data_IF_809966895028
#
_entry.id   IF_809966895028
#
_cell.length_a   1.000
_cell.length_b   1.000
_cell.length_c   1.000
_cell.angle_alpha   90.00
_cell.angle_beta   90.00
_cell.angle_gamma   90.00
#
_symmetry.space_group_name_H-M   'P 1'
#
loop_
_entity.id
_entity.type
_entity.pdbx_description
1 polymer ?
#
# COMPACT_ATOMS: atom_id res chain seq x y z
N UNK A 1 -3.77 11.50 -13.51
CA UNK A 1 -2.95 10.47 -13.76
C UNK A 1 -1.66 10.92 -13.02
N UNK A 2 -0.95 11.96 -13.75
CA UNK A 2 0.29 12.40 -13.55
C UNK A 2 0.30 12.79 -11.95
N UNK A 3 -0.78 13.35 -11.79
CA UNK A 3 -0.88 13.99 -10.25
C UNK A 3 -0.97 12.98 -9.11
N UNK A 4 -1.22 11.98 -9.83
CA UNK A 4 -1.74 10.82 -8.26
C UNK A 4 -0.09 10.16 -8.68
N UNK A 5 0.93 10.59 -9.79
CA UNK A 5 2.33 9.57 -9.74
C UNK A 5 3.19 10.59 -8.64
N UNK A 6 2.65 12.14 -9.03
CA UNK A 6 3.58 13.19 -7.96
C UNK A 6 3.33 13.02 -6.40
N UNK A 7 1.75 12.87 -6.39
CA UNK A 7 1.61 12.31 -4.78
C UNK A 7 1.88 11.11 -4.33
N UNK A 8 2.18 9.50 -4.78
CA UNK A 8 2.86 8.46 -4.39
C UNK A 8 4.26 8.78 -4.34
N UNK A 9 4.80 9.64 -5.56
CA UNK A 9 6.41 9.97 -5.34
C UNK A 9 6.54 10.83 -4.16
N UNK A 10 5.57 11.34 -3.39
CA UNK A 10 6.26 12.08 -2.15
C UNK A 10 6.21 11.28 -0.94
N UNK A 11 5.41 9.93 -0.89
CA UNK A 11 5.71 9.15 0.23
C UNK A 11 6.89 8.02 -0.20
N UNK A 12 6.97 7.61 -1.53
CA UNK A 12 7.61 6.59 -1.90
C UNK A 12 9.19 6.68 -1.76
N UNK A 13 9.55 8.07 -2.06
CA UNK A 13 11.35 8.47 -1.98
C UNK A 13 11.54 8.72 -0.71
N UNK A 14 10.62 8.66 0.08
CA UNK A 14 10.87 8.60 1.80
C UNK A 14 11.41 7.38 2.30
N UNK A 15 10.20 6.63 1.71
CA UNK A 15 10.00 5.22 2.49
C UNK A 15 11.05 4.29 2.81
N UNK A 16 11.91 4.19 1.58
CA UNK A 16 13.17 2.85 2.51
C UNK A 16 14.03 3.59 3.17
N UNK A 17 14.44 4.68 3.49
CA UNK A 17 14.80 5.83 4.62
C UNK A 17 13.68 6.06 5.93
N UNK A 18 12.64 6.18 5.83
CA UNK A 18 11.60 6.47 6.72
C UNK A 18 11.91 5.66 8.22
N UNK A 19 11.74 4.34 8.27
CA UNK A 19 12.06 3.87 9.73
C UNK A 19 13.26 4.08 10.01
N UNK A 20 14.51 3.87 9.68
CA UNK A 20 16.04 4.50 9.58
C UNK A 20 15.82 6.45 10.84
N UNK A 21 15.18 6.99 9.52
CA UNK A 21 14.94 8.29 10.06
C UNK A 21 14.14 8.57 10.77
N UNK A 22 13.26 7.89 11.20
CA UNK A 22 12.33 7.87 12.86
C UNK A 22 13.39 7.94 13.92
N UNK A 23 13.97 6.42 13.80
CA UNK A 23 14.76 6.06 14.73
C UNK A 23 16.13 6.82 15.34
N UNK A 24 16.43 8.11 14.25
CA UNK A 24 17.40 8.89 14.46
C UNK A 24 17.05 10.41 15.20
N UNK A 25 15.45 10.59 14.77
CA UNK A 25 14.81 11.77 16.01
C UNK A 25 14.55 10.23 17.38
N UNK A 26 14.87 9.40 17.63
CA UNK A 26 14.91 8.97 19.08
C UNK A 26 13.49 7.89 19.35
N UNK A 27 13.14 7.69 18.12
CA UNK A 27 11.56 6.70 18.24
C UNK A 27 12.79 5.68 18.28
N UNK A 28 12.08 4.72 19.34
CA UNK A 28 12.45 2.93 20.07
C UNK A 28 11.78 2.71 18.93
N UNK A 29 11.73 0.99 18.46
CA UNK A 29 11.08 0.43 17.56
C UNK A 29 9.67 0.09 18.01
N UNK A 30 9.39 -0.04 19.19
CA UNK A 30 8.16 0.26 19.78
C UNK A 30 7.65 1.01 19.40
N UNK A 31 7.66 2.47 19.84
CA UNK A 31 7.35 3.12 19.36
C UNK A 31 7.11 3.53 17.64
N UNK A 32 7.80 2.87 16.73
CA UNK A 32 7.94 3.43 15.40
C UNK A 32 6.39 2.29 15.23
N UNK A 33 6.87 1.03 16.01
CA UNK A 33 5.15 0.23 15.68
C UNK A 33 4.12 0.58 15.27
N UNK A 34 3.63 1.71 17.30
CA UNK A 34 2.84 2.15 17.32
C UNK A 34 2.27 2.76 15.84
N UNK A 35 3.51 4.11 15.75
CA UNK A 35 3.30 5.00 14.70
C UNK A 35 2.70 4.34 13.31
N UNK A 36 3.01 3.42 12.91
CA UNK A 36 2.92 2.51 11.43
C UNK A 36 1.99 2.10 11.73
N UNK A 37 1.38 1.58 12.98
CA UNK A 37 -0.38 1.35 13.16
C UNK A 37 -0.95 1.83 12.73
N UNK A 38 -0.42 3.44 13.10
CA UNK A 38 -1.69 4.73 13.78
C UNK A 38 -2.18 5.18 11.87
N UNK A 39 -0.83 4.88 11.02
CA UNK A 39 -0.77 5.74 9.78
C UNK A 39 -1.86 4.31 9.18
N UNK A 40 -2.29 2.66 9.20
CA UNK A 40 -2.67 2.06 9.09
C UNK A 40 -3.99 2.08 9.42
N UNK A 41 -4.29 1.98 10.65
CA UNK A 41 -6.02 2.27 11.27
C UNK A 41 -6.46 3.68 11.08
N UNK A 42 -6.49 4.54 10.74
CA UNK A 42 -6.74 5.79 10.72
C UNK A 42 -7.20 5.84 8.98
N UNK A 43 -7.08 5.26 7.82
CA UNK A 43 -7.44 5.12 7.05
C UNK A 43 -8.96 4.21 7.27
N UNK A 44 -8.90 3.09 7.90
CA UNK A 44 -9.86 2.58 8.41
C UNK A 44 -11.26 3.15 8.79
N UNK A 45 -10.57 4.26 9.85
CA UNK A 45 -12.10 4.92 10.55
C UNK A 45 -12.49 6.07 9.54
N UNK A 46 -11.13 6.94 8.79
CA UNK A 46 -12.09 7.81 8.39
C UNK A 46 -12.61 7.63 6.64
N UNK A 47 -12.99 6.28 6.61
CA UNK A 47 -13.07 6.13 4.99
C UNK A 47 -14.53 6.80 4.55
N UNK A 48 -15.58 6.76 5.43
CA UNK A 48 -17.08 6.94 5.45
C UNK A 48 -16.63 8.87 6.05
N UNK A 49 -16.46 9.26 6.76
CA UNK A 49 -16.50 11.01 6.92
C UNK A 49 -15.91 11.49 5.80
N UNK A 50 -14.38 10.82 5.85
CA UNK A 50 -14.08 11.69 4.38
C UNK A 50 -14.54 11.51 2.96
N UNK A 51 -15.62 10.57 2.36
CA UNK A 51 -16.31 10.33 1.87
C UNK A 51 -17.14 11.54 2.02
N UNK A 52 -17.82 11.58 2.73
CA UNK A 52 -18.81 13.03 2.63
C UNK A 52 -18.71 14.24 2.94
N UNK A 53 -17.45 14.36 3.65
CA UNK A 53 -16.67 15.97 2.98
C UNK A 53 -16.18 16.03 1.81
N UNK A 54 -15.16 15.03 1.02
CA UNK A 54 -15.35 15.41 -0.56
C UNK A 54 -16.15 15.31 -1.24
N UNK A 55 -17.70 14.98 -1.08
CA UNK A 55 -18.54 15.54 -1.64
C UNK A 55 -19.33 16.71 -1.31
N UNK A 56 -18.47 17.59 -0.23
CA UNK A 56 -19.58 18.72 0.16
C UNK A 56 -18.37 19.75 -0.44
N UNK A 57 -17.03 19.34 -0.62
CA UNK A 57 -16.09 20.46 -0.67
C UNK A 57 -15.53 20.37 -2.64
N UNK A 58 -16.34 18.86 -2.82
CA UNK A 58 -15.73 18.64 -4.49
C UNK A 58 -14.44 17.69 -4.88
N UNK A 59 -14.53 17.53 -5.66
CA UNK A 59 -13.20 16.69 -5.70
C UNK A 59 -11.70 16.88 -6.24
N UNK A 60 -11.97 18.44 -6.86
CA UNK A 60 -10.67 18.93 -7.15
C UNK A 60 -10.05 19.32 -6.17
N UNK A 61 -10.76 20.71 -5.01
CA UNK A 61 -10.28 21.04 -4.34
C UNK A 61 -9.72 20.22 -3.20
N UNK A 62 -10.58 19.39 -2.86
CA UNK A 62 -10.07 17.85 -2.32
C UNK A 62 -8.90 17.69 -2.39
N UNK A 63 -8.73 17.10 -3.69
CA UNK A 63 -7.25 16.72 -4.15
C UNK A 63 -5.97 17.85 -4.15
N UNK A 64 -6.24 19.01 -4.27
CA UNK A 64 -5.63 20.22 -4.06
C UNK A 64 -5.37 20.40 -2.61
N UNK A 65 -6.34 20.40 -1.89
CA UNK A 65 -5.69 19.93 -0.24
C UNK A 65 -5.26 19.25 0.30
N UNK A 66 -5.97 18.02 -0.27
CA UNK A 66 -4.67 16.65 -0.03
C UNK A 66 -3.29 16.93 -0.26
N UNK A 67 -2.85 17.59 -1.52
CA UNK A 67 -1.28 17.71 -1.61
C UNK A 67 -0.78 18.50 -0.96
N UNK A 68 -1.51 19.63 -0.45
CA UNK A 68 -1.07 21.17 0.32
C UNK A 68 -0.65 20.16 1.58
N UNK A 69 -1.70 19.52 2.25
CA UNK A 69 -1.65 18.83 3.83
C UNK A 69 -0.42 17.86 3.46
N UNK A 70 -0.60 17.04 2.30
CA UNK A 70 0.76 16.04 2.02
C UNK A 70 2.01 16.64 2.21
N UNK A 71 2.26 17.58 1.37
CA UNK A 71 3.89 18.51 1.05
C UNK A 71 4.09 18.92 2.72
N UNK A 72 3.03 19.56 3.09
CA UNK A 72 3.41 20.76 4.14
C UNK A 72 3.39 19.50 5.28
N UNK A 73 3.03 18.29 5.57
CA UNK A 73 3.16 17.61 6.57
C UNK A 73 4.79 16.30 6.43
N UNK A 74 4.66 16.27 4.99
CA UNK A 74 6.33 15.64 4.62
C UNK A 74 7.21 16.67 5.04
N UNK A 75 7.20 17.91 5.16
CA UNK A 75 8.03 19.00 5.63
C UNK A 75 7.92 18.85 7.45
N UNK A 76 6.88 18.71 8.08
CA UNK A 76 6.79 18.83 9.49
C UNK A 76 7.40 17.58 9.78
N UNK A 77 8.00 16.68 9.26
CA UNK A 77 9.12 15.54 9.89
C UNK A 77 10.71 16.09 9.99
N UNK A 78 10.69 17.66 9.32
CA UNK A 78 12.03 17.77 9.61
C UNK A 78 12.54 18.70 11.14
N UNK A 79 11.32 19.80 11.51
CA UNK A 79 11.18 20.32 13.00
C UNK A 79 10.64 18.89 13.77
N UNK A 80 10.26 18.42 13.71
CA UNK A 80 9.45 17.49 14.87
C UNK A 80 10.52 16.76 15.80
N UNK A 81 10.61 16.95 16.83
CA UNK A 81 11.24 15.84 17.77
C UNK A 81 10.18 15.26 18.73
N UNK A 82 10.67 14.11 18.81
CA UNK A 82 10.01 13.42 19.67
C UNK A 82 8.58 12.78 18.95
N UNK A 83 8.35 11.78 20.14
CA UNK A 83 7.16 10.55 20.37
C UNK A 83 6.11 11.79 19.43
N UNK A 84 5.63 12.79 20.33
CA UNK A 84 4.24 13.14 20.38
C UNK A 84 4.08 13.78 18.97
N UNK A 85 4.98 14.89 18.47
CA UNK A 85 4.96 15.69 17.37
C UNK A 85 5.13 14.66 16.00
N UNK A 86 5.89 13.52 16.48
CA UNK A 86 5.78 12.88 14.88
C UNK A 86 4.84 11.96 14.63
N UNK A 87 3.73 11.71 16.04
CA UNK A 87 2.88 11.12 15.88
C UNK A 87 1.32 11.90 15.28
N UNK A 88 1.65 13.32 16.07
CA UNK A 88 0.45 14.17 15.02
C UNK A 88 0.92 14.64 13.93
N UNK A 89 2.03 14.50 12.97
CA UNK A 89 2.44 14.70 11.44
C UNK A 89 2.26 13.35 11.16
N UNK A 90 2.28 12.09 11.39
CA UNK A 90 1.87 10.83 10.81
C UNK A 90 0.42 10.89 10.56
N UNK A 91 -0.44 11.54 11.82
CA UNK A 91 -1.72 11.69 11.61
C UNK A 91 -1.73 12.34 10.84
N UNK A 92 -1.62 13.70 10.65
CA UNK A 92 -1.67 15.06 9.63
C UNK A 92 -1.90 14.16 7.89
N UNK A 93 -0.60 13.74 7.79
CA UNK A 93 -0.32 12.98 6.43
C UNK A 93 -1.37 11.68 6.13
N UNK A 94 -1.37 10.60 6.68
CA UNK A 94 -2.59 9.71 6.89
C UNK A 94 -3.85 10.34 6.23
N UNK A 95 -4.26 11.36 6.87
CA UNK A 95 -5.30 11.73 6.81
C UNK A 95 -5.27 12.15 5.09
N UNK A 96 -4.40 12.83 5.05
CA UNK A 96 -4.30 13.69 3.44
C UNK A 96 -3.97 12.46 2.24
N UNK A 97 -3.27 11.51 3.09
CA UNK A 97 -3.21 10.10 2.08
C UNK A 97 -4.45 9.52 1.46
N UNK A 98 -5.40 9.35 2.51
CA UNK A 98 -6.56 8.74 2.63
C UNK A 98 -7.90 9.68 2.24
N UNK A 99 -7.30 10.75 1.97
CA UNK A 99 -8.39 11.91 0.62
C UNK A 99 -8.01 11.64 -0.32
N UNK A 100 -6.76 12.16 -0.74
CA UNK A 100 -6.23 11.86 -1.74
C UNK A 100 -6.55 10.50 -2.60
N UNK A 101 -6.87 9.71 -1.84
CA UNK A 101 -6.68 8.49 -2.99
C UNK A 101 -7.83 7.84 -3.38
N UNK A 102 -9.34 8.41 -1.99
CA UNK A 102 -10.24 8.14 -2.19
C UNK A 102 -10.94 8.79 -3.52
N UNK A 103 -10.40 10.56 -3.64
CA UNK A 103 -11.08 10.75 -4.52
C UNK A 103 -10.35 11.05 -5.92
N UNK A 104 -8.70 10.32 -5.94
CA UNK A 104 -8.53 10.31 -7.43
C UNK A 104 -8.61 9.19 -7.85
N UNK A 105 -9.58 8.14 -7.41
CA UNK A 105 -9.68 6.86 -7.54
C UNK A 105 -11.36 7.21 -8.22
N UNK A 106 -12.29 7.75 -7.31
CA UNK A 106 -13.43 7.98 -7.99
C UNK A 106 -13.50 9.23 -9.12
N UNK A 107 -12.63 9.89 -8.84
CA UNK A 107 -12.44 10.91 -10.18
C UNK A 107 -12.49 9.86 -11.38
N UNK A 108 -11.33 9.20 -11.67
CA UNK A 108 -10.70 8.30 -12.40
C UNK A 108 -12.12 7.32 -13.15
N UNK A 109 -13.00 6.68 -12.46
CA UNK A 109 -13.69 5.96 -12.64
C UNK A 109 -15.12 6.70 -12.95
N UNK A 110 -15.21 8.20 -12.78
CA UNK A 110 -16.22 8.84 -13.07
C UNK A 110 -16.17 9.69 -14.38
N UNK A 111 -14.97 10.05 -14.41
CA UNK A 111 -14.33 10.66 -16.24
C UNK A 111 -14.19 9.40 -17.06
N UNK A 112 -14.22 8.04 -16.77
CA UNK A 112 -14.52 7.03 -17.78
C UNK A 112 -15.77 6.72 -18.12
N UNK A 113 -16.16 6.44 -19.71
CA UNK A 113 -17.13 5.93 -19.97
C UNK A 113 -17.79 4.64 -19.43
N UNK A 114 -18.65 4.11 -19.07
CA UNK A 114 -18.95 2.59 -18.14
C UNK A 114 -18.10 1.59 -19.59
N UNK A 115 -18.17 1.38 -20.31
CA UNK A 115 -17.10 0.81 -21.15
C UNK A 115 -15.86 0.27 -21.22
N UNK A 116 -15.37 1.63 -20.79
CA UNK A 116 -13.94 2.07 -20.97
C UNK A 116 -13.52 2.32 -19.29
N UNK A 117 -13.93 2.03 -17.94
CA UNK A 117 -13.49 2.40 -16.58
C UNK A 117 -12.53 1.53 -16.24
N UNK A 118 -12.63 0.30 -16.43
CA UNK A 118 -11.13 -1.05 -16.69
C UNK A 118 -9.79 -0.35 -17.09
N UNK A 119 -9.89 0.16 -18.50
CA UNK A 119 -8.47 0.86 -18.86
C UNK A 119 -8.32 2.37 -18.23
N UNK A 120 -9.13 2.90 -17.99
CA UNK A 120 -8.63 3.98 -17.13
C UNK A 120 -8.19 4.02 -15.89
N UNK A 121 -9.04 3.37 -15.20
CA UNK A 121 -8.63 2.35 -14.11
C UNK A 121 -7.28 1.78 -14.25
N UNK A 122 -6.94 0.82 -14.56
CA UNK A 122 -5.60 0.02 -15.44
C UNK A 122 -4.78 1.09 -15.60
N UNK A 123 -5.06 2.07 -16.65
CA UNK A 123 -4.01 3.25 -16.58
C UNK A 123 -3.44 4.09 -15.44
N UNK A 124 -4.51 4.34 -14.51
CA UNK A 124 -4.23 4.90 -12.99
C UNK A 124 -3.22 4.22 -12.32
N UNK A 125 -3.61 2.92 -12.00
CA UNK A 125 -2.84 1.92 -11.34
C UNK A 125 -1.55 2.02 -11.76
N UNK A 126 -0.89 2.22 -13.23
CA UNK A 126 0.07 2.03 -13.84
C UNK A 126 1.00 3.37 -13.48
N UNK A 127 0.39 4.86 -13.57
CA UNK A 127 1.14 5.55 -12.91
C UNK A 127 1.50 5.79 -11.78
N UNK A 128 0.46 4.80 -10.40
CA UNK A 128 0.74 4.99 -9.23
C UNK A 128 2.41 4.05 -9.37
N UNK A 129 2.28 2.95 -10.02
CA UNK A 129 3.44 1.84 -10.30
C UNK A 129 4.58 2.72 -10.27
N UNK A 130 4.47 3.56 -11.66
CA UNK A 130 5.63 4.64 -11.39
C UNK A 130 6.18 5.40 -10.40
N UNK A 131 5.22 5.96 -9.66
CA UNK A 131 5.47 6.63 -8.67
C UNK A 131 6.37 5.39 -7.65
N UNK A 132 6.04 4.34 -7.05
CA UNK A 132 6.27 3.18 -6.25
C UNK A 132 7.96 2.62 -7.06
N UNK A 133 7.86 3.00 -7.84
CA UNK A 133 9.35 2.42 -8.66
C UNK A 133 10.56 3.87 -8.45
N UNK A 134 10.16 5.16 -9.17
CA UNK A 134 10.82 6.33 -9.55
C UNK A 134 11.16 6.77 -7.58
N UNK A 135 10.42 6.52 -6.57
CA UNK A 135 10.59 7.32 -5.40
C UNK A 135 12.06 6.73 -5.04
N UNK A 136 11.31 5.52 -4.77
CA UNK A 136 12.66 4.60 -4.09
C UNK A 136 13.77 4.49 -5.22
N UNK A 137 14.18 4.70 -6.44
CA UNK A 137 15.03 4.89 -7.14
C UNK A 137 15.99 6.49 -7.00
N UNK A 138 14.97 7.15 -6.77
CA UNK A 138 15.67 8.88 -6.67
C UNK A 138 16.47 8.81 -5.21
N UNK A 139 15.52 7.85 -4.19
CA UNK A 139 16.14 7.91 -2.86
C UNK A 139 17.57 7.20 -3.21
N UNK A 140 17.55 5.81 -3.58
CA UNK A 140 19.06 5.48 -3.70
C UNK A 140 20.30 6.55 -4.07
N UNK A 141 20.32 7.44 -5.30
CA UNK A 141 21.26 8.00 -5.72
C UNK A 141 20.83 9.81 -5.35
N UNK A 142 19.93 10.19 -4.11
CA UNK A 142 19.83 11.21 -3.56
C UNK A 142 20.16 11.28 -2.30
N UNK A 143 19.71 9.87 -1.49
CA UNK A 143 20.47 10.01 0.28
C UNK A 143 21.40 10.52 0.33
N UNK A 144 22.56 10.38 -0.50
CA UNK A 144 24.07 10.42 0.42
C UNK A 144 24.49 11.81 -0.34
N UNK A 145 23.71 12.46 -0.98
CA UNK A 145 24.30 14.08 -1.32
C UNK A 145 23.37 14.74 -0.70
N UNK A 146 22.03 14.85 -0.72
CA UNK A 146 21.38 15.32 0.08
C UNK A 146 20.88 14.78 1.64
N UNK A 147 21.73 13.94 2.76
CA UNK A 147 21.06 13.40 3.60
C UNK A 147 19.39 13.26 3.84
N UNK A 148 18.60 12.98 4.99
CA UNK A 148 17.74 12.84 5.36
C UNK A 148 17.18 13.76 5.35
N UNK A 149 17.33 15.02 5.81
CA UNK A 149 16.29 15.92 5.61
C UNK A 149 16.15 17.01 4.57
N UNK A 150 17.09 16.55 3.42
CA UNK A 150 17.19 17.25 2.12
C UNK A 150 16.05 16.04 1.28
N UNK A 151 16.50 14.71 1.36
CA UNK A 151 14.97 14.33 0.52
C UNK A 151 13.79 14.44 1.16
N UNK A 152 13.55 15.09 2.76
CA UNK A 152 12.32 15.28 2.93
C UNK A 152 12.03 16.49 2.29
N UNK A 153 12.81 17.44 2.66
CA UNK A 153 12.53 18.64 1.58
C UNK A 153 11.91 18.28 0.08
N UNK A 154 13.27 17.62 -0.47
CA UNK A 154 12.58 17.32 -1.85
C UNK A 154 11.35 16.38 -2.32
N UNK A 155 10.51 15.34 -1.32
CA UNK A 155 9.21 14.98 -1.11
C UNK A 155 8.31 16.04 -0.93
N UNK A 156 8.32 16.40 -0.07
CA UNK A 156 7.51 17.95 0.39
C UNK A 156 7.52 18.85 -0.83
N UNK A 157 8.59 18.88 -1.69
CA UNK A 157 8.16 19.71 -2.57
C UNK A 157 7.33 19.17 -3.78
N UNK A 158 7.65 18.15 -4.04
CA UNK A 158 7.07 17.49 -5.36
C UNK A 158 5.84 17.58 -5.49
N UNK A 159 4.31 17.25 -4.17
CA UNK A 159 3.21 17.64 -3.96
C UNK A 159 2.67 18.98 -5.27
N UNK A 160 3.80 20.28 -4.94
CA UNK A 160 3.46 21.60 -5.83
C UNK A 160 3.49 21.41 -7.28
N UNK A 161 4.10 19.88 -8.08
CA UNK A 161 4.06 19.57 -9.03
C UNK A 161 2.33 19.30 -9.46
N UNK A 162 2.05 18.41 -8.30
CA UNK A 162 0.52 17.83 -8.56
C UNK A 162 -0.12 18.85 -8.30
N UNK A 163 -0.12 19.80 -8.01
CA UNK A 163 -0.67 21.15 -7.72
C UNK A 163 -1.00 21.91 -8.97
N UNK A 164 0.12 22.30 -9.36
CA UNK A 164 -0.14 23.00 -10.36
C UNK A 164 -0.52 22.15 -12.08
N UNK A 165 -0.42 21.14 -12.21
CA UNK A 165 -1.13 19.90 -13.23
C UNK A 165 -2.64 20.28 -12.97
N UNK A 166 -3.29 19.85 -11.38
CA UNK A 166 -4.65 20.09 -11.34
C UNK A 166 -5.17 21.58 -11.65
N UNK A 167 -4.21 22.14 -11.24
CA UNK A 167 -4.64 23.98 -11.40
C UNK A 167 -4.96 24.24 -13.07
N UNK A 168 -3.53 23.73 -13.82
CA UNK A 168 -3.95 24.04 -15.11
C UNK A 168 -4.43 22.87 -16.18
N UNK A 169 -4.58 21.57 -16.12
CA UNK A 169 -4.93 20.50 -17.08
C UNK A 169 -6.17 19.87 -16.29
N UNK A 170 -6.74 20.42 -15.05
CA UNK A 170 -7.73 19.32 -14.82
C UNK A 170 -9.13 20.17 -15.65
N UNK A 171 -10.12 19.25 -16.04
CA UNK A 171 -11.33 19.76 -16.79
C UNK A 171 -11.88 20.52 -15.86
N UNK A 172 -12.91 21.79 -15.98
CA UNK A 172 -13.32 22.67 -15.37
C UNK A 172 -14.98 21.74 -15.06
N UNK A 173 -14.98 20.88 -15.79
CA UNK A 173 -16.30 20.32 -15.44
C UNK A 173 -16.45 18.94 -15.26
N UNK A 174 -15.62 18.21 -14.16
CA UNK A 174 -15.69 16.80 -13.43
C UNK A 174 -17.19 17.22 -12.64
N UNK A 175 -18.38 16.95 -13.12
CA UNK A 175 -19.13 16.51 -12.07
C UNK A 175 -19.28 15.36 -11.64
N UNK A 176 -19.47 15.15 -10.45
CA UNK A 176 -19.80 14.26 -9.64
C UNK A 176 -21.09 13.32 -10.50
N UNK A 177 -20.91 11.99 -11.25
CA UNK A 177 -21.99 11.35 -11.91
C UNK A 177 -23.10 11.34 -10.64
N UNK A 178 -24.13 11.69 -11.10
CA UNK A 178 -25.35 11.63 -9.97
C UNK A 178 -25.31 10.03 -9.78
N UNK A 179 -25.39 9.81 -8.18
CA UNK A 179 -25.69 8.66 -8.10
C UNK A 179 -26.30 7.44 -8.95
N UNK A 180 -26.24 6.96 -9.31
CA UNK A 180 -26.94 6.21 -10.01
C UNK A 180 -27.52 5.06 -9.19
N UNK A 181 -28.65 5.50 -8.88
CA UNK A 181 -29.45 4.50 -7.89
C UNK A 181 -29.11 4.20 -6.56
N UNK A 182 -29.90 4.66 -5.52
CA UNK A 182 -29.62 3.87 -3.86
C UNK A 182 -29.45 1.84 -4.59
N UNK A 183 -28.53 2.02 -3.37
CA UNK A 183 -28.37 0.51 -3.48
C UNK A 183 -29.56 -0.04 -3.09
N UNK A 184 -30.05 -1.00 -3.98
CA UNK A 184 -31.32 -1.88 -3.75
C UNK A 184 -30.80 -2.54 -2.30
N UNK A 185 -29.78 -3.16 -1.68
CA UNK A 185 -29.68 -4.17 -0.88
C UNK A 185 -28.43 -2.98 0.02
N UNK A 186 -29.39 -2.97 1.23
CA UNK A 186 -28.76 -2.20 2.10
C UNK A 186 -27.46 -2.61 2.98
N UNK A 187 -26.74 -1.53 3.18
CA UNK A 187 -25.37 -1.78 3.59
C UNK A 187 -25.19 -2.69 4.95
N UNK A 188 -26.09 -3.43 5.33
CA UNK A 188 -25.95 -4.11 6.39
C UNK A 188 -25.80 -5.37 6.06
N UNK A 189 -27.26 -5.80 5.28
CA UNK A 189 -27.00 -6.89 4.47
C UNK A 189 -26.12 -7.73 3.59
N UNK A 190 -26.32 -6.35 2.85
CA UNK A 190 -24.67 -6.42 1.89
C UNK A 190 -23.13 -7.15 2.68
N UNK A 191 -23.09 -6.65 3.96
CA UNK A 191 -22.00 -6.77 4.78
C UNK A 191 -22.26 -8.70 5.46
N UNK A 192 -23.81 -8.65 6.05
CA UNK A 192 -24.14 -10.15 6.09
C UNK A 192 -23.84 -11.27 4.92
N UNK A 193 -24.45 -10.57 3.49
CA UNK A 193 -23.75 -11.71 2.39
C UNK A 193 -22.47 -11.95 2.55
N UNK A 194 -21.72 -10.95 2.92
CA UNK A 194 -20.24 -11.08 2.71
C UNK A 194 -19.59 -11.93 3.86
N UNK A 195 -20.02 -11.19 4.85
CA UNK A 195 -19.73 -12.55 5.99
C UNK A 195 -20.36 -13.85 5.67
N UNK A 196 -20.87 -14.37 5.11
CA UNK A 196 -21.52 -15.59 4.44
C UNK A 196 -21.00 -16.13 3.65
N UNK A 197 -20.32 -15.49 3.49
CA UNK A 197 -19.46 -16.38 1.95
C UNK A 197 -18.41 -16.78 2.46
N UNK A 198 -18.31 -17.76 2.74
CA UNK A 198 -16.96 -18.95 3.20
C UNK A 198 -15.47 -18.59 1.95
N UNK A 199 -15.36 -18.55 1.22
CA UNK A 199 -14.32 -17.87 -0.13
C UNK A 199 -13.86 -16.61 0.42
N UNK A 200 -15.12 -15.38 0.69
CA UNK A 200 -14.34 -13.96 0.86
C UNK A 200 -14.08 -14.04 2.34
N UNK A 201 -14.25 -14.87 3.15
CA UNK A 201 -13.69 -15.13 4.06
C UNK A 201 -12.28 -15.46 4.33
N UNK A 202 -12.11 -16.93 3.44
CA UNK A 202 -10.97 -16.85 3.28
C UNK A 202 -9.89 -16.29 2.88
N UNK A 203 -10.25 -15.30 1.72
CA UNK A 203 -9.94 -14.75 0.90
C UNK A 203 -9.01 -13.57 1.93
N UNK A 204 -10.11 -13.07 2.77
CA UNK A 204 -9.81 -11.89 3.77
C UNK A 204 -8.46 -12.36 5.36
N UNK A 205 -8.66 -13.47 5.34
CA UNK A 205 -7.41 -14.20 5.83
C UNK A 205 -6.28 -14.16 5.01
N UNK A 206 -6.14 -14.25 3.95
CA UNK A 206 -5.14 -14.13 2.89
C UNK A 206 -4.50 -12.99 2.77
N UNK A 207 -5.34 -12.19 2.92
CA UNK A 207 -5.09 -10.46 2.35
C UNK A 207 -4.44 -9.88 3.98
N UNK A 208 -5.52 -10.07 5.20
CA UNK A 208 -4.85 -10.17 6.55
C UNK A 208 -2.96 -10.41 7.03
N UNK A 209 -2.97 -11.55 6.25
CA UNK A 209 -1.90 -12.45 6.61
C UNK A 209 -0.80 -11.79 5.78
N UNK A 210 -0.69 -11.34 4.52
CA UNK A 210 -0.39 -10.40 3.50
C UNK A 210 -0.16 -9.15 4.20
N UNK A 211 -0.70 -8.53 4.71
CA UNK A 211 -0.71 -7.11 4.71
C UNK A 211 0.01 -6.85 6.02
N UNK A 212 0.38 -8.14 7.00
CA UNK A 212 0.39 -7.72 8.34
C UNK A 212 2.13 -8.26 8.36
N UNK A 213 2.13 -9.28 7.39
CA UNK A 213 3.96 -9.26 7.12
C UNK A 213 4.50 -8.41 6.13
N UNK A 214 3.64 -7.38 5.37
CA UNK A 214 4.25 -6.41 4.37
C UNK A 214 4.71 -5.16 4.97
N UNK A 215 3.73 -4.90 6.83
CA UNK A 215 4.34 -4.34 7.43
C UNK A 215 5.14 -4.37 8.60
N UNK A 216 5.30 -5.51 8.92
CA UNK A 216 6.20 -6.17 9.46
C UNK A 216 7.82 -5.88 8.68
N UNK A 217 7.84 -6.36 7.82
CA UNK A 217 8.74 -5.78 6.60
C UNK A 217 9.24 -4.16 6.35
N UNK A 218 8.23 -3.28 6.07
CA UNK A 218 8.62 -2.07 6.22
C UNK A 218 8.83 -1.03 7.79
N UNK A 219 8.36 -1.74 8.54
CA UNK A 219 8.98 -1.46 9.98
C UNK A 219 10.46 -1.69 10.20
N UNK A 220 10.79 -3.22 9.45
CA UNK A 220 12.01 -3.75 10.05
C UNK A 220 13.31 -3.85 9.23
N UNK A 221 12.67 -3.96 8.25
CA UNK A 221 13.84 -3.98 7.07
C UNK A 221 14.79 -3.32 6.97
N UNK A 222 14.57 -2.16 6.58
CA UNK A 222 15.82 -0.56 6.67
C UNK A 222 16.69 -0.72 7.80
N UNK A 223 15.71 -1.08 9.04
CA UNK A 223 16.52 -1.02 10.13
C UNK A 223 17.12 -2.10 10.35
N UNK A 224 17.04 -3.23 9.98
CA UNK A 224 17.83 -4.58 10.08
C UNK A 224 19.17 -4.53 8.99
N UNK A 225 18.66 -4.01 7.86
CA UNK A 225 20.03 -4.09 6.68
C UNK A 225 21.05 -2.77 6.80
N UNK A 226 20.50 -1.89 7.47
CA UNK A 226 21.41 -0.80 7.97
C UNK A 226 22.00 -1.28 9.62
N UNK A 227 21.62 -1.97 10.42
CA UNK A 227 22.31 -2.24 11.19
C UNK A 227 22.72 -4.01 11.83
N UNK A 228 22.17 -4.77 10.79
CA UNK A 228 22.95 -6.24 11.01
C UNK A 228 23.80 -6.57 10.55
N UNK A 229 23.48 -5.55 8.89
CA UNK A 229 24.21 -6.31 7.28
C UNK A 229 24.68 -5.11 7.41
N UNK A 230 24.86 -4.24 7.96
CA UNK A 230 25.61 -2.42 7.44
C UNK A 230 25.63 -2.28 6.45
N UNK A 231 24.49 -2.15 5.31
CA UNK A 231 24.15 -1.74 4.47
C UNK A 231 23.91 0.03 4.29
N UNK A 232 24.52 0.33 3.37
CA UNK A 232 24.02 2.18 3.00
C UNK A 232 22.75 2.29 2.84
N UNK A 233 21.94 3.29 3.25
CA UNK A 233 21.16 4.22 2.91
C UNK A 233 20.56 4.01 1.68
N UNK A 234 21.87 3.97 0.35
CA UNK A 234 21.44 3.75 -0.98
C UNK A 234 21.67 2.38 -1.53
N UNK A 235 22.02 1.88 -0.83
CA UNK A 235 21.74 0.02 -1.06
C UNK A 235 20.70 -0.20 -0.41
N UNK A 236 20.44 -0.20 0.53
CA UNK A 236 18.55 -0.31 1.02
C UNK A 236 17.33 -0.02 -0.10
N UNK A 237 17.75 1.48 -0.52
CA UNK A 237 16.74 2.51 -1.26
C UNK A 237 16.83 1.54 -2.53
N UNK A 238 18.37 1.46 -3.35
CA UNK A 238 18.07 0.21 -4.24
C UNK A 238 17.33 -1.14 -4.27
N UNK A 239 17.33 -1.77 -3.14
CA UNK A 239 16.77 -3.18 -3.25
C UNK A 239 15.35 -2.70 -2.82
N UNK A 240 14.83 -1.91 -2.16
CA UNK A 240 13.45 -1.36 -2.50
C UNK A 240 12.58 -0.89 -3.65
N UNK A 241 13.99 -0.53 -4.55
CA UNK A 241 13.79 0.05 -6.48
C UNK A 241 13.51 -1.25 -7.21
N UNK A 242 14.26 -2.62 -6.63
CA UNK A 242 14.44 -3.74 -7.76
C UNK A 242 12.87 -4.37 -7.01
N UNK A 243 12.20 -4.18 -5.55
CA UNK A 243 10.90 -4.39 -5.18
C UNK A 243 10.05 -4.46 -5.59
N UNK A 244 9.90 -2.13 -6.00
CA UNK A 244 9.10 -1.91 -7.19
C UNK A 244 8.77 -1.96 -8.80
N UNK A 245 10.24 -2.30 -8.83
CA UNK A 245 10.29 -2.73 -10.88
C UNK A 245 9.67 -3.75 -10.40
N UNK A 246 10.12 -5.09 -9.67
CA UNK A 246 9.59 -6.25 -9.99
C UNK A 246 7.40 -5.98 -9.90
N UNK A 247 7.42 -5.55 -8.53
CA UNK A 247 6.07 -5.30 -8.35
C UNK A 247 4.99 -5.04 -9.85
N UNK A 248 6.14 -3.84 -10.78
CA UNK A 248 4.99 -3.07 -11.61
C UNK A 248 5.06 -4.19 -13.00
N UNK A 249 6.10 -4.74 -13.39
CA UNK A 249 6.07 -5.59 -14.20
C UNK A 249 5.39 -6.61 -14.09
N UNK A 250 5.31 -7.22 -12.81
CA UNK A 250 4.34 -8.98 -12.89
C UNK A 250 2.97 -8.72 -12.71
N UNK A 251 2.40 -7.08 -12.97
CA UNK A 251 0.69 -6.52 -12.84
C UNK A 251 0.42 -7.19 -14.05
N UNK A 252 1.64 -6.74 -15.38
CA UNK A 252 1.09 -6.57 -16.60
C UNK A 252 0.96 -8.37 -17.37
N UNK A 253 1.50 -9.58 -17.16
CA UNK A 253 1.23 -10.93 -17.66
C UNK A 253 0.06 -10.96 -16.35
N UNK A 254 -0.05 -10.80 -14.91
CA UNK A 254 -0.82 -11.59 -14.04
C UNK A 254 -2.16 -11.73 -14.51
N UNK A 255 -2.59 -10.59 -15.23
CA UNK A 255 -4.09 -10.50 -15.74
C UNK A 255 -4.27 -11.72 -16.55
N UNK A 256 -3.92 -11.68 -17.88
CA UNK A 256 -3.43 -12.66 -18.66
C UNK A 256 -3.17 -14.16 -18.43
N UNK A 257 -2.11 -14.45 -17.52
CA UNK A 257 -1.67 -15.62 -16.85
C UNK A 257 -2.86 -16.41 -15.96
N UNK A 258 -3.60 -15.29 -15.15
CA UNK A 258 -4.66 -15.46 -14.00
C UNK A 258 -5.68 -15.91 -14.85
N UNK A 259 -6.29 -15.44 -16.39
CA UNK A 259 -7.46 -15.84 -16.73
C UNK A 259 -7.22 -17.44 -17.52
N UNK A 260 -5.65 -17.54 -17.71
CA UNK A 260 -5.33 -19.25 -18.64
C UNK A 260 -5.56 -20.04 -17.46
N UNK A 261 -4.73 -19.92 -16.08
CA UNK A 261 -4.43 -20.72 -15.47
C UNK A 261 -5.19 -20.57 -14.52
N UNK A 262 -6.82 -19.58 -14.17
CA UNK A 262 -7.28 -19.74 -13.24
C UNK A 262 -6.89 -18.81 -12.03
N UNK A 263 -7.34 -18.11 -10.92
CA UNK A 263 -7.56 -17.22 -10.52
C UNK A 263 -6.18 -18.22 -8.56
N UNK A 264 -6.89 -19.08 -8.30
CA UNK A 264 -6.21 -19.62 -7.76
C UNK A 264 -4.99 -20.06 -7.57
N UNK A 265 -4.49 -20.94 -8.48
CA UNK A 265 -3.49 -21.42 -9.02
C UNK A 265 -2.18 -19.89 -8.75
N UNK A 266 -2.72 -18.87 -9.74
CA UNK A 266 -1.45 -17.99 -9.23
C UNK A 266 -1.39 -17.05 -7.92
N UNK A 267 -2.96 -16.87 -7.65
CA UNK A 267 -2.42 -16.69 -5.89
C UNK A 267 -1.84 -17.97 -5.33
N UNK A 268 -2.03 -19.28 -4.78
CA UNK A 268 -0.94 -19.69 -4.48
C UNK A 268 0.45 -19.98 -5.10
N UNK A 269 0.91 -19.47 -5.79
CA UNK A 269 2.06 -19.28 -6.72
C UNK A 269 3.13 -18.08 -5.93
N UNK A 270 2.05 -17.11 -6.12
CA UNK A 270 2.55 -15.39 -5.82
C UNK A 270 2.55 -15.73 -3.64
N UNK A 271 1.83 -16.29 -3.08
CA UNK A 271 1.69 -16.27 -1.82
C UNK A 271 3.63 -17.52 -1.23
N UNK A 272 3.76 -18.34 -2.15
CA UNK A 272 4.70 -19.25 -2.12
C UNK A 272 5.92 -18.57 -2.14
N UNK A 273 5.91 -17.42 -3.84
CA UNK A 273 7.44 -16.90 -3.87
C UNK A 273 7.44 -15.63 -2.25
N UNK A 274 6.23 -15.54 -1.64
CA UNK A 274 6.45 -14.64 -0.50
C UNK A 274 7.35 -15.32 0.29
N UNK A 275 6.76 -16.15 1.15
CA UNK A 275 7.35 -17.37 1.69
C UNK A 275 8.48 -17.42 1.83
N UNK A 276 9.26 -17.75 0.44
CA UNK A 276 11.05 -18.06 0.24
C UNK A 276 11.21 -16.78 0.25
N UNK A 277 10.33 -15.42 -0.11
CA UNK A 277 11.46 -14.50 -0.30
C UNK A 277 11.80 -14.21 1.85
N UNK A 278 10.54 -13.77 2.26
CA UNK A 278 11.32 -13.59 3.63
C UNK A 278 11.60 -14.56 4.48
N UNK A 279 11.93 -15.86 3.88
CA UNK A 279 12.78 -17.04 4.57
C UNK A 279 14.61 -16.45 3.65
N UNK A 280 14.70 -16.11 2.74
CA UNK A 280 15.81 -15.32 2.27
C UNK A 280 16.11 -14.39 2.85
N UNK A 281 15.21 -13.44 3.29
CA UNK A 281 15.53 -11.95 3.80
C UNK A 281 15.78 -12.21 5.23
N UNK A 282 15.84 -13.65 5.79
CA UNK A 282 15.98 -13.66 7.06
C UNK A 282 17.27 -14.65 7.67
N UNK A 283 17.58 -15.27 6.75
CA UNK A 283 18.99 -15.89 6.42
C UNK A 283 20.08 -15.41 5.75
N UNK A 284 19.62 -14.77 4.81
CA UNK A 284 20.69 -14.14 4.03
C UNK A 284 21.47 -12.54 3.94
N UNK A 285 22.66 -12.45 4.52
CA UNK A 285 23.58 -11.04 4.54
C UNK A 285 23.87 -10.72 2.87
N UNK A 286 23.99 -11.69 2.11
CA UNK A 286 24.52 -11.19 0.44
C UNK A 286 23.72 -10.20 -0.43
N UNK A 287 24.03 -9.48 -0.69
CA UNK A 287 23.45 -8.34 -1.47
C UNK A 287 22.41 -8.84 -2.64
N UNK A 288 23.34 -9.92 -3.18
CA UNK A 288 22.42 -10.03 -4.46
C UNK A 288 21.34 -11.14 -4.10
N UNK A 289 21.50 -11.77 -3.53
CA UNK A 289 20.43 -12.72 -2.46
C UNK A 289 19.08 -11.88 -1.82
N UNK A 290 19.50 -10.88 -1.29
CA UNK A 290 18.20 -9.69 -0.65
C UNK A 290 18.17 -9.07 -2.12
N UNK A 291 18.90 -9.13 -3.18
CA UNK A 291 18.07 -8.91 -4.42
C UNK A 291 17.25 -9.59 -5.27
N UNK A 292 17.32 -11.08 -5.48
CA UNK A 292 16.82 -12.03 -5.39
C UNK A 292 15.51 -12.23 -4.81
N UNK A 293 15.53 -11.91 -2.99
CA UNK A 293 14.84 -12.11 -2.67
C UNK A 293 13.71 -10.81 -2.61
N UNK A 294 14.18 -9.47 -2.55
CA UNK A 294 13.16 -8.31 -3.16
C UNK A 294 12.35 -8.73 -4.32
N UNK A 295 13.29 -9.51 -5.48
CA UNK A 295 12.55 -9.50 -7.19
C UNK A 295 11.27 -10.20 -6.28
N UNK A 296 11.36 -11.49 -5.67
CA UNK A 296 10.88 -12.35 -5.66
C UNK A 296 9.11 -11.77 -4.56
N UNK A 297 9.93 -11.02 -3.75
CA UNK A 297 8.73 -10.28 -2.96
C UNK A 297 7.92 -8.90 -3.90
N UNK A 298 8.44 -8.59 -5.18
CA UNK A 298 7.66 -7.51 -6.04
C UNK A 298 6.55 -8.39 -7.04
N UNK A 299 7.31 -9.69 -7.25
CA UNK A 299 6.68 -9.87 -8.01
C UNK A 299 5.62 -10.80 -7.73
N UNK A 300 5.22 -11.19 -6.07
CA UNK A 300 4.33 -11.83 -5.33
C UNK A 300 3.30 -10.50 -5.27
N UNK A 301 3.80 -9.43 -5.15
CA UNK A 301 3.03 -8.20 -4.38
C UNK A 301 2.06 -7.87 -5.90
N UNK A 302 2.63 -7.81 -6.70
CA UNK A 302 2.19 -7.79 -8.33
C UNK A 302 1.00 -8.29 -8.55
N UNK A 303 1.21 -9.82 -8.68
CA UNK A 303 0.63 -10.81 -9.01
C UNK A 303 -0.56 -11.31 -8.39
N UNK A 304 -0.04 -11.11 -6.87
CA UNK A 304 -1.08 -11.44 -6.33
C UNK A 304 -2.10 -10.34 -6.09
N UNK A 305 -1.44 -8.73 -6.34
CA UNK A 305 -2.81 -7.87 -5.93
C UNK A 305 -3.44 -8.44 -7.39
N UNK A 306 -3.58 -8.42 -8.24
CA UNK A 306 -4.68 -8.81 -9.88
C UNK A 306 -4.94 -10.00 -9.38
N UNK A 307 -4.64 -11.00 -8.91
CA UNK A 307 -5.20 -12.21 -8.82
C UNK A 307 -6.57 -11.87 -7.65
N UNK A 308 -6.29 -11.35 -6.35
CA UNK A 308 -7.23 -11.42 -5.31
C UNK A 308 -8.38 -10.69 -5.81
N UNK A 309 -7.82 -9.22 -6.47
CA UNK A 309 -9.07 -8.51 -6.78
C UNK A 309 -10.27 -9.44 -8.16
N UNK A 310 -9.31 -9.74 -9.15
CA UNK A 310 -10.25 -10.81 -10.09
C UNK A 310 -10.69 -11.87 -8.89
N UNK A 311 -10.62 -12.39 -8.08
CA UNK A 311 -10.90 -13.85 -7.52
C UNK A 311 -12.16 -13.25 -6.72
N UNK A 312 -11.64 -12.11 -5.98
CA UNK A 312 -13.16 -11.47 -5.00
C UNK A 312 -14.43 -10.90 -6.15
N UNK A 313 -13.87 -10.55 -7.42
CA UNK A 313 -15.06 -9.68 -8.26
C UNK A 313 -15.78 -11.16 -8.24
N UNK A 314 -15.39 -12.83 -9.54
CA UNK A 314 -15.60 -13.55 -9.18
C UNK A 314 -16.74 -13.92 -8.28
N UNK A 315 -16.49 -13.63 -6.61
CA UNK A 315 -17.11 -14.51 -5.86
C UNK A 315 -18.61 -14.09 -5.54
N UNK A 316 -18.48 -12.51 -5.31
CA UNK A 316 -19.74 -11.85 -5.16
C UNK A 316 -20.97 -11.15 -6.21
N UNK A 317 -21.48 -11.05 -6.17
CA UNK A 317 -22.53 -10.36 -6.66
C UNK A 317 -22.51 -8.88 -7.60
N UNK A 318 -22.76 -8.46 -8.74
CA UNK A 318 -22.10 -7.13 -9.09
C UNK A 318 -23.08 -5.83 -8.48
N UNK A 319 -24.13 -6.25 -7.74
CA UNK A 319 -24.99 -5.35 -6.67
C UNK A 319 -24.37 -5.11 -5.64
N UNK A 320 -23.38 -5.72 -4.56
CA UNK A 320 -22.26 -6.01 -3.20
C UNK A 320 -21.03 -5.58 -3.81
N UNK A 321 -20.67 -5.35 -4.72
CA UNK A 321 -19.03 -5.34 -5.85
C UNK A 321 -18.15 -4.87 -4.83
N UNK A 322 -18.47 -3.13 -4.73
CA UNK A 322 -18.04 -2.24 -4.29
C UNK A 322 -18.17 -2.33 -2.76
N UNK A 323 -19.27 -2.65 -2.01
CA UNK A 323 -19.10 -2.94 -0.64
C UNK A 323 -18.32 -4.00 0.12
N UNK A 324 -18.13 -4.81 -1.27
CA UNK A 324 -16.69 -6.22 -1.07
C UNK A 324 -15.23 -5.36 -0.91
N UNK A 325 -15.01 -4.61 -2.00
CA UNK A 325 -13.91 -3.82 -2.41
C UNK A 325 -13.52 -3.32 -1.23
N UNK A 326 -14.55 -2.46 -0.79
CA UNK A 326 -14.20 -1.97 0.71
C UNK A 326 -14.20 -2.59 1.62
N UNK A 327 -14.98 -3.42 2.45
CA UNK A 327 -14.59 -4.64 3.15
C UNK A 327 -13.19 -5.24 3.08
N UNK A 328 -13.10 -5.74 1.78
CA UNK A 328 -11.46 -6.33 1.31
C UNK A 328 -10.39 -5.29 1.64
N UNK A 329 -10.62 -3.94 1.75
CA UNK A 329 -9.37 -3.00 1.92
C UNK A 329 -9.22 -2.66 3.46
N UNK A 330 -10.61 -2.74 4.18
CA UNK A 330 -10.75 -2.83 5.22
C UNK A 330 -9.49 -4.15 6.36
N UNK A 331 -10.40 -4.83 5.74
CA UNK A 331 -9.36 -6.30 6.35
C UNK A 331 -7.92 -5.87 5.97
N UNK A 332 -7.22 -4.99 4.97
CA UNK A 332 -6.01 -5.11 4.52
C UNK A 332 -5.36 -4.08 5.71
N UNK A 333 -6.43 -3.04 5.98
CA UNK A 333 -5.81 -1.81 6.74
C UNK A 333 -5.79 -2.56 8.50
N UNK A 334 -6.31 -3.58 9.22
CA UNK A 334 -6.69 -3.96 9.97
C UNK A 334 -5.52 -5.30 10.05
N UNK A 335 -4.99 -5.61 8.56
CA UNK A 335 -3.91 -6.65 8.83
C UNK A 335 -2.16 -5.85 9.49
N UNK A 336 -2.64 -4.93 8.43
CA UNK A 336 -1.19 -3.89 8.46
C UNK A 336 -1.04 -3.07 10.26
N UNK A 337 -1.92 -2.83 10.57
CA UNK A 337 -1.91 -2.31 11.74
C UNK A 337 -1.58 -3.31 12.82
N UNK A 338 -2.00 -4.47 12.84
CA UNK A 338 -1.71 -5.38 13.47
C UNK A 338 -0.17 -5.62 13.65
N UNK A 339 0.11 -5.96 12.16
CA UNK A 339 1.11 -6.11 11.54
C UNK A 339 2.53 -5.57 12.07
N UNK A 340 1.95 -4.53 12.22
CA UNK A 340 2.77 -2.97 12.63
C UNK A 340 2.68 -2.94 14.21
N UNK A 341 1.55 -3.12 15.15
CA UNK A 341 2.01 -3.43 16.15
C UNK A 341 2.84 -4.49 16.71
N UNK A 342 2.65 -5.84 16.12
CA UNK A 342 3.25 -6.41 16.50
C UNK A 342 5.11 -6.84 16.05
N UNK A 343 5.36 -5.62 14.90
CA UNK A 343 6.71 -5.35 14.60
C UNK A 343 7.56 -4.80 15.69
N UNK A 344 6.89 -3.76 16.15
CA UNK A 344 7.63 -3.70 17.75
C UNK A 344 7.61 -4.47 18.73
N UNK A 345 6.04 -5.01 19.05
CA UNK A 345 6.32 -6.11 20.27
C UNK A 345 7.16 -7.14 20.16
N UNK A 346 7.03 -8.23 18.93
CA UNK A 346 7.91 -8.86 18.35
C UNK A 346 9.51 -8.35 18.98
N UNK A 347 9.81 -7.76 18.95
CA UNK A 347 11.72 -7.25 18.79
C UNK A 347 11.80 -6.80 20.03
N UNK A 348 11.33 -6.74 21.06
CA UNK A 348 11.69 -7.41 22.43
C UNK A 348 12.12 -8.59 22.99
N UNK A 349 11.61 -9.77 21.86
CA UNK A 349 11.57 -11.31 22.23
C UNK A 349 12.65 -11.61 21.23
N UNK A 350 12.31 -11.13 20.16
CA UNK A 350 13.03 -11.84 19.29
C UNK A 350 14.03 -11.17 18.09
N UNK A 351 15.13 -12.21 17.68
CA UNK A 351 15.95 -10.85 16.84
C UNK A 351 14.91 -10.66 15.22
N UNK A 352 15.49 -9.77 14.25
CA UNK A 352 14.88 -9.41 13.28
C UNK A 352 14.55 -10.91 12.23
N UNK A 353 15.51 -11.60 12.45
CA UNK A 353 16.06 -12.98 11.43
C UNK A 353 14.33 -13.71 11.75
N UNK A 354 14.25 -14.10 12.86
CA UNK A 354 13.09 -14.91 13.18
C UNK A 354 12.09 -13.59 13.33
N UNK A 355 11.85 -12.49 13.55
CA UNK A 355 10.54 -11.58 13.05
C UNK A 355 10.29 -12.01 11.10
N UNK A 356 11.11 -12.71 10.56
CA UNK A 356 11.07 -12.08 9.36
C UNK A 356 10.11 -13.85 8.72
N UNK A 357 11.14 -14.77 9.66
CA UNK A 357 10.38 -16.07 9.55
C UNK A 357 8.78 -16.45 10.14
N UNK A 358 8.70 -15.74 11.13
CA UNK A 358 7.08 -15.33 11.94
C UNK A 358 6.24 -15.02 10.69
N UNK A 359 6.85 -13.77 9.95
CA UNK A 359 5.93 -13.16 8.38
C UNK A 359 6.20 -14.09 7.64
N UNK A 360 7.12 -15.39 7.15
CA UNK A 360 7.02 -16.41 6.55
C UNK A 360 5.90 -17.36 6.62
N UNK A 361 5.94 -17.56 8.00
CA UNK A 361 5.04 -18.95 8.88
C UNK A 361 3.54 -18.21 8.60
N UNK A 362 3.63 -16.71 8.59
CA UNK A 362 1.73 -16.41 8.59
C UNK A 362 1.55 -16.37 7.08
N UNK A 363 2.65 -16.29 6.13
CA UNK A 363 1.77 -16.36 5.16
C UNK A 363 2.00 -18.00 4.07
N UNK A 364 3.17 -18.68 5.14
CA UNK A 364 2.88 -20.50 4.76
C UNK A 364 1.03 -20.89 4.71
N UNK A 365 0.76 -20.37 6.46
CA UNK A 365 -0.64 -20.56 6.69
C UNK A 365 -1.63 -20.38 5.29
N UNK A 366 -1.27 -19.36 4.36
CA UNK A 366 -2.15 -19.19 3.08
C UNK A 366 -2.48 -20.33 2.65
N UNK A 367 -1.17 -20.62 1.87
CA UNK A 367 -1.26 -21.98 1.12
C UNK A 367 -1.93 -22.82 0.90
N UNK A 368 -2.84 -23.63 2.18
CA UNK A 368 -3.90 -24.66 2.70
C UNK A 368 -4.58 -23.81 2.49
N UNK A 369 -5.25 -22.69 3.04
CA UNK A 369 -6.53 -21.62 3.08
C UNK A 369 -6.52 -22.26 1.28
N UNK A 370 -5.90 -20.84 0.64
CA UNK A 370 -6.21 -20.86 -0.74
C UNK A 370 -6.44 -22.48 -2.01
N UNK A 371 -5.65 -23.58 -1.49
CA UNK A 371 -5.97 -24.66 -1.72
C UNK A 371 -7.54 -25.17 -1.66
N UNK A 372 -8.38 -24.76 -0.49
CA UNK A 372 -9.34 -24.97 0.32
C UNK A 372 -10.52 -24.28 -0.14
N UNK A 373 -9.98 -23.34 -0.88
CA UNK A 373 -10.91 -22.12 -1.41
C UNK A 373 -12.00 -23.18 -2.72
N UNK A 374 -13.57 -22.94 -2.45
CA UNK A 374 -13.68 -23.85 -4.36
C UNK A 374 -14.16 -23.08 -5.07
N UNK A 375 -14.21 -23.51 -6.36
CA UNK A 375 -14.24 -22.99 -7.55
C UNK A 375 -16.18 -23.18 -7.17
N UNK A 376 -16.37 -21.36 -8.21
CA UNK A 376 -17.85 -21.17 -8.32
C UNK A 376 -18.17 -22.35 -9.29
N UNK A 377 -18.96 -22.84 -8.69
CA UNK A 377 -19.98 -23.64 -9.77
C UNK A 377 -20.22 -23.02 -11.16
N UNK A 378 -19.42 -23.56 -12.25
CA UNK A 378 -19.84 -22.92 -13.48
C UNK A 378 -21.43 -22.66 -13.77
#
# INVERSE_FOLDING_TARGET
MLTATTFVLNFTLVQPIYSLYLTTKGITIIQLGILLSVQSFIPLMLRIPLSSLIERIGRIPSMIISLIISGAGTLLFIPAKGYTQLMLVIIFNTISASSFNQTAMSTVSDAAPQSRQGDAMGRYLTFLGLGMLLGPALCSWLVGPLGYDGLFWLAGAIPIIGILLLVFMAPKNIRAREKTETPTISTSESLRMILRNRNVLLLSYCRASFSASQSIFLALFSIYAADKLGFSDSTIALLFTVRGFSNMISRFPAGAISDKIGRKPLMYGAYALLVVSFIMIAYTGNLVLLGVAMTLYGLCWGTRAVAEWAFLTDLVEPEIKTISISYLSSVFSLGSTLGSIASGLLTVFFPYSTIFLIGAAINLGTLPVIYSMKKKPS
#
